data_IF_440533271422
#
_entry.id   IF_440533271422
#
_cell.length_a   1.000
_cell.length_b   1.000
_cell.length_c   1.000
_cell.angle_alpha   90.00
_cell.angle_beta   90.00
_cell.angle_gamma   90.00
#
_symmetry.space_group_name_H-M   'P 1'
#
loop_
_entity.id
_entity.type
_entity.pdbx_description
1 polymer ?
#
# COMPACT_ATOMS: atom_id res chain seq x y z
N UNK A 1 8.60 -28.79 33.57
CA UNK A 1 7.79 -28.11 32.54
C UNK A 1 7.21 -27.20 32.53
N UNK A 2 7.30 -25.91 31.91
CA UNK A 2 6.81 -24.71 32.14
C UNK A 2 6.03 -24.38 30.80
N UNK A 3 4.82 -24.23 30.83
CA UNK A 3 3.79 -24.07 30.52
C UNK A 3 4.09 -22.44 29.77
N UNK A 4 3.71 -22.19 28.47
CA UNK A 4 3.90 -20.66 27.85
C UNK A 4 3.31 -19.69 28.18
N UNK A 5 3.19 -19.09 29.06
CA UNK A 5 2.70 -17.78 29.78
C UNK A 5 1.73 -17.19 28.33
N UNK A 6 0.48 -17.15 28.17
CA UNK A 6 -0.31 -16.26 27.50
C UNK A 6 0.07 -15.03 27.24
N UNK A 7 0.38 -15.21 25.25
CA UNK A 7 0.89 -14.17 24.85
C UNK A 7 -0.44 -12.66 25.41
N UNK A 8 -0.16 -12.09 25.90
CA UNK A 8 -1.44 -10.83 26.18
C UNK A 8 -1.87 -10.20 24.96
N UNK A 9 -2.89 -10.16 24.69
CA UNK A 9 -3.47 -9.78 23.71
C UNK A 9 -3.36 -8.02 23.69
N UNK A 10 -2.70 -7.44 22.69
CA UNK A 10 -2.35 -6.55 22.76
C UNK A 10 -3.47 -5.47 22.53
N UNK A 11 -4.26 -4.45 23.54
CA UNK A 11 -5.56 -3.99 22.83
C UNK A 11 -5.37 -3.10 21.65
N UNK A 12 -6.34 -3.04 20.51
CA UNK A 12 -6.02 -2.10 19.44
C UNK A 12 -6.18 -0.81 19.71
N UNK A 13 -5.78 -0.18 18.87
CA UNK A 13 -5.37 1.54 19.11
C UNK A 13 -6.42 1.94 17.25
N UNK A 14 -7.04 3.41 17.82
CA UNK A 14 -8.03 3.86 16.38
C UNK A 14 -6.77 5.16 15.84
N UNK A 15 -7.08 5.00 14.82
CA UNK A 15 -6.09 5.99 14.23
C UNK A 15 -6.88 7.17 14.24
N UNK A 16 -6.72 8.19 13.95
CA UNK A 16 -6.79 9.55 14.64
C UNK A 16 -7.19 10.31 12.80
N UNK A 17 -7.12 9.96 12.12
CA UNK A 17 -6.94 9.91 10.44
C UNK A 17 -7.90 9.66 10.15
N UNK A 18 -7.81 8.05 10.27
CA UNK A 18 -9.45 7.14 9.76
C UNK A 18 -10.07 6.60 10.24
N UNK A 19 -9.77 6.42 11.31
CA UNK A 19 -10.93 5.79 12.85
C UNK A 19 -10.73 4.59 12.78
N UNK A 20 -10.26 4.06 12.35
CA UNK A 20 -9.63 2.08 12.20
C UNK A 20 -8.60 1.58 12.90
N UNK A 21 -9.43 0.67 13.89
CA UNK A 21 -8.41 0.20 14.58
C UNK A 21 -7.81 -1.21 13.95
N UNK A 22 -6.49 -1.01 14.85
CA UNK A 22 -5.34 -1.42 13.96
C UNK A 22 -4.58 -2.18 15.60
N UNK A 23 -4.00 -2.66 15.45
CA UNK A 23 -2.80 -3.01 16.21
C UNK A 23 -1.67 -2.06 16.48
N UNK A 24 -1.61 -1.84 17.92
CA UNK A 24 -0.37 -0.75 18.51
C UNK A 24 1.17 -0.45 17.24
N UNK A 25 1.49 -1.64 17.06
CA UNK A 25 2.76 -1.70 16.23
C UNK A 25 2.68 -1.38 14.94
N UNK A 26 1.35 -0.97 14.48
CA UNK A 26 0.87 -0.99 13.13
C UNK A 26 0.43 -0.07 12.63
N UNK A 27 0.85 1.37 14.10
CA UNK A 27 0.37 2.73 13.68
C UNK A 27 1.67 3.18 14.84
N UNK A 28 2.14 4.40 13.77
CA UNK A 28 2.79 5.82 14.64
C UNK A 28 2.09 6.20 15.67
N UNK A 29 2.92 6.10 16.83
CA UNK A 29 2.45 7.15 18.45
C UNK A 29 2.94 8.23 18.12
N UNK A 30 2.16 9.50 17.95
CA UNK A 30 2.49 10.67 18.84
C UNK A 30 2.17 10.80 20.33
N UNK A 31 3.04 11.76 21.01
CA UNK A 31 2.73 11.54 22.07
C UNK A 31 3.32 13.33 22.74
N UNK A 32 2.35 13.66 23.74
CA UNK A 32 2.81 14.88 24.39
C UNK A 32 3.41 14.19 25.68
N UNK A 33 4.33 14.53 26.45
CA UNK A 33 5.00 14.30 27.65
C UNK A 33 4.28 15.00 28.70
N UNK A 34 4.86 14.89 29.35
CA UNK A 34 4.60 15.77 30.85
C UNK A 34 4.53 16.96 31.03
N UNK A 35 6.16 17.24 30.20
CA UNK A 35 6.83 18.36 30.00
C UNK A 35 6.44 19.35 28.93
N UNK A 36 4.89 18.79 27.98
CA UNK A 36 3.98 19.37 27.23
C UNK A 36 4.64 19.58 25.72
N UNK A 37 6.05 18.95 25.42
CA UNK A 37 6.57 18.52 24.44
C UNK A 37 5.86 17.90 23.82
N UNK A 38 5.42 18.17 21.98
CA UNK A 38 4.75 17.12 21.05
C UNK A 38 6.42 16.04 20.52
N UNK A 39 5.85 15.10 20.64
CA UNK A 39 6.81 13.94 19.68
C UNK A 39 6.77 13.18 19.05
N UNK A 40 7.31 12.44 18.17
CA UNK A 40 7.09 11.01 17.39
C UNK A 40 7.66 9.71 18.40
N UNK A 41 6.90 9.09 18.92
CA UNK A 41 7.26 7.89 19.69
C UNK A 41 7.93 6.81 19.09
N UNK A 42 8.68 6.57 18.73
CA UNK A 42 9.02 5.59 17.87
C UNK A 42 9.38 4.22 18.72
N UNK A 43 9.73 4.32 19.91
CA UNK A 43 9.39 2.72 20.71
C UNK A 43 7.87 2.55 21.23
N UNK A 44 7.39 3.35 21.10
CA UNK A 44 5.57 3.22 21.84
C UNK A 44 6.21 3.28 23.44
N UNK A 45 7.06 3.83 23.77
CA UNK A 45 7.10 3.79 25.26
C UNK A 45 7.11 5.02 25.95
N UNK A 46 7.42 6.18 25.11
CA UNK A 46 7.17 7.56 25.93
C UNK A 46 6.02 8.10 27.06
N UNK A 47 6.20 8.45 28.40
CA UNK A 47 5.17 8.82 29.21
C UNK A 47 4.22 10.06 29.04
N UNK A 48 2.99 9.85 28.55
CA UNK A 48 2.31 11.13 28.38
C UNK A 48 0.74 10.76 27.53
N UNK A 49 -0.16 11.98 27.29
CA UNK A 49 -0.84 11.47 26.61
C UNK A 49 -0.62 11.26 24.80
N UNK A 50 -0.89 9.80 24.63
CA UNK A 50 -0.83 9.31 22.82
C UNK A 50 -1.37 9.77 22.01
N UNK A 51 -1.73 9.94 20.95
CA UNK A 51 -2.49 9.41 20.01
C UNK A 51 -1.74 8.63 18.69
N UNK A 52 -2.63 7.78 17.86
CA UNK A 52 -1.89 6.80 17.07
C UNK A 52 -2.30 7.28 15.10
N UNK A 53 -1.86 7.08 14.90
CA UNK A 53 -1.88 7.43 12.81
C UNK A 53 -1.53 6.44 12.30
N UNK A 54 -2.17 5.75 11.18
CA UNK A 54 -1.94 4.77 10.41
C UNK A 54 -0.77 5.93 9.28
N UNK A 55 0.72 5.15 9.13
CA UNK A 55 2.06 5.71 8.40
C UNK A 55 0.95 5.51 7.29
N UNK A 56 0.16 6.20 6.80
CA UNK A 56 -0.20 6.37 5.52
C UNK A 56 -0.37 7.75 4.85
N UNK A 57 -0.09 8.75 3.93
CA UNK A 57 -0.19 10.13 3.85
C UNK A 57 -2.06 10.96 3.99
N UNK A 58 -2.43 9.69 3.75
CA UNK A 58 -3.76 10.47 3.45
C UNK A 58 -4.43 10.36 4.80
N UNK A 59 -4.11 9.36 5.71
CA UNK A 59 -4.64 9.77 7.02
C UNK A 59 -3.69 10.65 7.68
N UNK A 60 -2.80 11.09 7.43
CA UNK A 60 -1.85 12.03 8.01
C UNK A 60 -2.80 13.43 7.72
N UNK A 61 -2.86 13.84 6.09
CA UNK A 61 -3.57 14.81 5.19
C UNK A 61 -5.17 14.85 6.02
N UNK A 62 -5.96 14.06 6.57
CA UNK A 62 -7.25 14.07 6.93
C UNK A 62 -6.81 14.65 8.54
N UNK A 63 -6.07 14.00 9.49
CA UNK A 63 -5.38 14.33 10.54
C UNK A 63 -5.30 16.00 10.72
N UNK A 64 -4.41 16.20 10.15
CA UNK A 64 -4.04 17.69 9.64
C UNK A 64 -5.14 18.53 9.34
N UNK A 65 -6.16 18.34 8.74
CA UNK A 65 -7.01 19.53 8.40
C UNK A 65 -8.60 19.57 9.32
N UNK A 66 -8.37 18.41 9.89
CA UNK A 66 -9.28 17.90 10.93
C UNK A 66 -8.73 18.28 12.52
N UNK A 67 -7.90 18.80 12.56
CA UNK A 67 -6.71 18.92 13.88
C UNK A 67 -7.04 17.83 14.87
N UNK A 68 -7.15 16.89 14.22
CA UNK A 68 -7.62 15.37 15.04
C UNK A 68 -6.63 15.36 16.15
N UNK A 69 -5.15 14.74 15.64
CA UNK A 69 -3.53 15.00 16.63
C UNK A 69 -3.90 16.21 17.94
N UNK A 70 -4.09 17.48 17.39
CA UNK A 70 -4.39 18.98 18.45
C UNK A 70 -5.38 18.35 19.29
N UNK A 71 -6.56 17.75 18.96
CA UNK A 71 -7.23 17.50 19.75
C UNK A 71 -7.87 16.21 20.81
N UNK A 72 -6.80 15.28 19.71
CA UNK A 72 -5.94 14.17 20.65
C UNK A 72 -4.95 14.53 21.89
N UNK A 73 -4.37 14.94 21.46
CA UNK A 73 -2.92 15.58 22.15
C UNK A 73 -3.79 16.55 23.34
N UNK A 74 -4.80 17.45 23.19
CA UNK A 74 -4.95 18.91 23.78
C UNK A 74 -3.83 19.94 24.09
N UNK A 75 -3.42 19.76 22.81
CA UNK A 75 -2.54 20.92 22.42
C UNK A 75 -1.95 21.06 20.85
N UNK A 76 -1.17 22.58 20.84
CA UNK A 76 -1.28 22.60 19.52
C UNK A 76 0.14 21.23 19.38
N UNK A 77 -0.36 21.12 17.71
CA UNK A 77 1.01 20.36 17.14
C UNK A 77 1.99 20.88 16.14
N UNK A 78 3.03 21.18 16.67
CA UNK A 78 4.13 21.48 15.92
C UNK A 78 4.60 21.09 14.89
N UNK A 79 4.54 22.80 13.81
CA UNK A 79 5.39 21.84 12.59
C UNK A 79 6.53 20.71 12.22
N UNK A 80 7.50 20.93 12.62
CA UNK A 80 8.25 20.25 13.27
C UNK A 80 7.85 18.82 13.14
N UNK A 81 7.02 18.30 14.00
CA UNK A 81 6.81 17.17 14.25
C UNK A 81 5.71 17.06 13.18
N UNK A 82 5.16 17.59 12.14
CA UNK A 82 3.92 17.49 11.00
C UNK A 82 5.17 16.64 10.47
N UNK A 83 6.53 17.90 9.96
CA UNK A 83 7.45 17.27 9.29
C UNK A 83 8.16 15.83 9.33
N UNK A 84 8.18 15.66 10.83
CA UNK A 84 8.93 14.14 11.51
C UNK A 84 7.83 13.19 11.07
N UNK A 85 6.63 13.13 10.80
CA UNK A 85 5.85 12.45 10.64
C UNK A 85 5.63 12.37 8.52
N UNK A 86 6.26 13.45 8.45
CA UNK A 86 5.92 12.89 6.69
C UNK A 86 6.88 12.25 6.60
N UNK A 87 8.20 12.73 6.93
CA UNK A 87 9.45 12.24 6.78
C UNK A 87 9.06 10.43 7.07
N UNK A 88 8.73 9.71 8.52
CA UNK A 88 8.29 9.01 8.73
C UNK A 88 7.35 8.01 7.51
N UNK A 89 6.42 8.37 7.58
CA UNK A 89 5.39 7.72 6.48
C UNK A 89 6.48 7.88 4.83
N UNK A 90 7.01 8.28 4.86
CA UNK A 90 8.15 8.58 3.50
C UNK A 90 8.80 7.33 3.72
N UNK A 91 9.92 6.82 5.14
CA UNK A 91 10.72 5.62 5.47
C UNK A 91 9.70 4.47 5.51
N UNK A 92 8.60 4.66 6.24
CA UNK A 92 8.01 3.42 6.76
C UNK A 92 6.66 2.89 5.44
N UNK A 93 6.74 4.08 4.16
CA UNK A 93 6.38 3.57 3.11
C UNK A 93 7.45 2.58 2.38
N UNK A 94 8.62 2.97 2.87
CA UNK A 94 9.41 1.87 2.16
C UNK A 94 10.16 0.93 2.52
N UNK A 95 9.80 0.78 3.86
CA UNK A 95 10.51 0.01 5.07
C UNK A 95 9.29 -0.96 5.61
N UNK A 96 7.97 -1.03 5.86
CA UNK A 96 7.10 -1.16 6.42
C UNK A 96 6.08 -2.70 6.42
N UNK A 97 6.04 -2.66 4.87
CA UNK A 97 5.58 -4.17 4.65
C UNK A 97 6.89 -5.44 4.36
N UNK A 98 7.05 -6.04 5.44
CA UNK A 98 8.01 -7.46 5.33
C UNK A 98 7.52 -7.76 3.88
N UNK A 99 8.39 -7.71 3.27
CA UNK A 99 8.37 -8.13 1.51
C UNK A 99 7.27 -9.48 1.59
N UNK A 100 7.59 -10.12 2.66
CA UNK A 100 6.67 -11.63 2.53
C UNK A 100 4.96 -10.78 3.27
N UNK A 101 4.94 -9.76 4.16
CA UNK A 101 3.88 -8.99 4.15
C UNK A 101 2.93 -8.62 2.79
N UNK A 102 3.80 -7.76 2.24
CA UNK A 102 3.42 -7.31 0.34
C UNK A 102 2.67 -8.51 -0.53
N UNK A 103 4.02 -9.41 -0.35
CA UNK A 103 3.45 -10.65 -1.21
C UNK A 103 2.38 -11.37 -0.77
N UNK A 104 2.15 -10.95 0.74
CA UNK A 104 1.28 -11.50 0.82
C UNK A 104 -0.36 -11.32 1.07
N UNK A 105 -0.14 -9.99 1.30
CA UNK A 105 -1.26 -8.72 0.66
C UNK A 105 -1.73 -8.49 -0.60
N UNK A 106 -0.68 -8.54 -1.85
CA UNK A 106 -0.71 -8.50 -3.21
C UNK A 106 -1.60 -9.89 -3.24
N UNK A 107 -1.01 -11.25 -3.08
CA UNK A 107 -1.16 -12.53 -3.24
C UNK A 107 -3.01 -12.67 -2.90
N UNK A 108 -3.58 -11.63 -1.73
CA UNK A 108 -4.76 -11.59 -1.12
C UNK A 108 -5.98 -10.95 -2.60
N UNK A 109 -5.02 -9.72 -2.63
CA UNK A 109 -5.55 -8.83 -3.62
C UNK A 109 -5.75 -9.06 -5.28
N UNK A 110 -5.34 -10.05 -5.85
CA UNK A 110 -5.29 -11.10 -6.61
C UNK A 110 -6.28 -12.11 -6.92
N UNK A 111 -6.27 -12.53 -4.94
CA UNK A 111 -7.09 -13.41 -5.15
C UNK A 111 -8.65 -12.97 -4.94
N UNK A 112 -8.67 -11.91 -4.74
CA UNK A 112 -10.09 -11.25 -4.54
C UNK A 112 -10.70 -10.22 -5.86
N UNK A 113 -9.60 -10.10 -6.79
CA UNK A 113 -9.61 -9.82 -8.05
C UNK A 113 -10.33 -11.17 -8.88
N UNK A 114 -9.63 -12.02 -8.83
CA UNK A 114 -10.14 -12.88 -9.71
C UNK A 114 -11.84 -13.67 -9.25
N UNK A 115 -12.24 -13.64 -7.83
CA UNK A 115 -13.34 -13.97 -7.60
C UNK A 115 -14.60 -12.96 -8.18
N UNK A 116 -14.12 -11.90 -7.69
CA UNK A 116 -14.91 -10.61 -8.35
C UNK A 116 -14.88 -10.70 -10.18
N UNK A 117 -14.16 -11.63 -10.82
CA UNK A 117 -14.29 -11.65 -12.18
C UNK A 117 -13.23 -10.69 -13.02
N UNK A 118 -12.53 -9.57 -12.11
CA UNK A 118 -12.04 -9.04 -12.64
C UNK A 118 -10.94 -9.25 -13.48
N UNK A 119 -10.20 -10.35 -13.09
CA UNK A 119 -9.21 -10.69 -14.11
C UNK A 119 -8.76 -11.50 -15.28
N UNK A 120 -7.93 -10.66 -16.59
CA UNK A 120 -7.73 -11.58 -17.56
C UNK A 120 -6.53 -12.32 -17.18
N UNK A 121 -6.56 -13.17 -17.55
CA UNK A 121 -5.57 -14.79 -17.57
C UNK A 121 -4.75 -14.97 -18.86
N UNK A 122 -3.34 -14.50 -18.96
CA UNK A 122 -2.98 -14.92 -20.12
C UNK A 122 -2.55 -13.94 -21.36
N UNK A 123 -2.27 -14.05 -22.30
CA UNK A 123 -1.38 -12.93 -23.11
C UNK A 123 -2.57 -12.92 -24.28
N UNK A 124 -3.56 -14.10 -24.59
CA UNK A 124 -4.90 -13.68 -25.74
C UNK A 124 -5.65 -13.18 -24.89
N UNK A 125 -6.08 -13.39 -23.85
CA UNK A 125 -7.38 -12.62 -22.54
C UNK A 125 -6.90 -11.22 -22.73
N UNK A 126 -5.51 -10.67 -22.39
CA UNK A 126 -5.37 -10.09 -22.27
C UNK A 126 -5.38 -8.40 -23.58
N UNK A 127 -4.80 -9.56 -24.59
CA UNK A 127 -4.93 -8.87 -25.98
C UNK A 127 -6.11 -8.82 -26.62
N UNK A 128 -7.05 -9.51 -26.19
CA UNK A 128 -8.11 -9.02 -26.44
C UNK A 128 -8.98 -8.18 -25.46
N UNK A 129 -8.54 -7.41 -25.47
CA UNK A 129 -9.06 -6.44 -24.33
C UNK A 129 -8.23 -5.37 -24.27
N UNK A 130 -7.14 -5.23 -25.35
CA UNK A 130 -6.68 -3.68 -25.62
C UNK A 130 -7.52 -3.01 -26.61
N UNK A 131 -8.18 -1.69 -26.27
CA UNK A 131 -8.80 -0.94 -26.76
C UNK A 131 -9.95 -0.88 -26.20
N UNK A 132 -10.55 -1.47 -25.32
CA UNK A 132 -11.28 -1.41 -23.90
C UNK A 132 -11.40 -0.54 -22.93
N UNK A 133 -10.19 -0.19 -22.82
CA UNK A 133 -10.34 0.42 -21.50
C UNK A 133 -9.03 0.51 -20.83
N UNK A 134 -8.41 1.05 -19.71
CA UNK A 134 -6.80 1.51 -18.97
C UNK A 134 -6.59 -0.34 -18.07
N UNK A 135 -5.43 -0.77 -18.95
CA UNK A 135 -5.61 -1.77 -17.98
C UNK A 135 -4.15 -1.98 -16.93
N UNK A 136 -4.30 -2.51 -16.08
CA UNK A 136 -3.03 -2.69 -15.08
C UNK A 136 -2.35 -4.28 -15.37
N UNK A 137 -1.26 -4.18 -16.39
CA UNK A 137 -0.66 -5.87 -16.91
C UNK A 137 0.59 -6.05 -15.80
N UNK A 138 0.28 -7.32 -15.19
CA UNK A 138 1.23 -7.65 -13.87
C UNK A 138 2.15 -9.17 -14.86
N UNK A 139 2.91 -9.04 -14.92
CA UNK A 139 3.93 -10.24 -15.39
C UNK A 139 4.45 -10.41 -13.87
N UNK A 140 5.02 -11.69 -14.38
CA UNK A 140 5.96 -12.55 -12.97
C UNK A 140 7.14 -12.29 -13.18
N UNK A 141 7.40 -12.13 -11.65
CA UNK A 141 9.29 -12.09 -12.19
C UNK A 141 10.04 -12.84 -13.17
N UNK A 142 9.86 -14.50 -12.90
CA UNK A 142 10.55 -15.27 -13.83
C UNK A 142 9.74 -15.07 -15.29
N UNK A 143 8.73 -14.32 -15.28
CA UNK A 143 7.82 -14.78 -17.00
C UNK A 143 9.02 -14.69 -17.87
N UNK A 144 8.45 -15.45 -18.81
CA UNK A 144 9.59 -15.87 -20.41
C UNK A 144 9.96 -14.15 -20.68
N UNK A 145 11.32 -14.00 -21.55
CA UNK A 145 11.09 -12.85 -22.37
C UNK A 145 10.39 -12.27 -23.38
N UNK A 146 10.14 -13.11 -24.10
CA UNK A 146 8.60 -12.77 -24.95
C UNK A 146 7.37 -12.19 -24.40
N UNK A 147 6.90 -12.77 -23.24
CA UNK A 147 5.68 -12.22 -22.26
C UNK A 147 5.71 -10.88 -21.56
N UNK A 148 7.14 -10.51 -21.26
CA UNK A 148 7.79 -9.43 -21.12
C UNK A 148 7.33 -8.15 -22.07
N UNK A 149 8.21 -8.64 -23.56
CA UNK A 149 7.86 -8.11 -24.12
C UNK A 149 6.64 -7.31 -25.09
N UNK A 150 6.43 -8.59 -24.54
CA UNK A 150 4.40 -8.12 -24.80
C UNK A 150 4.01 -7.63 -24.05
N UNK A 151 3.82 -7.36 -22.99
CA UNK A 151 3.77 -6.52 -21.81
C UNK A 151 3.85 -5.46 -22.05
N UNK A 152 5.25 -4.86 -22.24
CA UNK A 152 5.92 -4.04 -22.55
C UNK A 152 5.36 -2.85 -23.76
N UNK A 153 5.11 -3.84 -24.86
CA UNK A 153 4.63 -3.60 -26.23
C UNK A 153 3.08 -3.28 -25.99
N UNK A 154 2.30 -3.51 -25.41
CA UNK A 154 1.15 -3.25 -25.05
C UNK A 154 0.92 -1.80 -23.92
N UNK A 155 1.42 -1.82 -22.97
CA UNK A 155 1.68 -0.54 -22.17
C UNK A 155 2.61 0.99 -22.72
N UNK A 156 3.51 0.68 -24.21
CA UNK A 156 3.81 1.80 -25.04
C UNK A 156 3.11 2.03 -26.18
N UNK A 157 2.23 1.01 -26.61
CA UNK A 157 1.97 0.95 -28.11
C UNK A 157 0.02 1.81 -28.32
N UNK A 158 -0.20 2.79 -26.85
CA UNK A 158 -1.78 2.72 -26.34
C UNK A 158 -1.49 4.12 -25.58
N UNK A 159 -2.06 5.46 -26.19
CA UNK A 159 -1.72 6.52 -25.61
C UNK A 159 -2.29 6.66 -24.25
N UNK A 160 -0.89 6.22 -23.33
CA UNK A 160 -0.92 6.13 -21.39
C UNK A 160 -1.92 5.79 -21.07
N UNK A 161 -2.70 4.65 -21.72
CA UNK A 161 -4.08 3.77 -21.14
C UNK A 161 -3.18 2.89 -20.30
N UNK A 162 -2.72 2.17 -20.51
CA UNK A 162 -1.94 0.22 -19.73
C UNK A 162 -0.70 0.97 -18.70
N UNK A 163 -0.85 0.55 -18.17
CA UNK A 163 0.09 0.53 -16.95
C UNK A 163 0.68 -1.21 -17.04
N UNK A 164 2.31 -0.73 -17.13
CA UNK A 164 2.65 -2.53 -16.89
C UNK A 164 3.42 -2.53 -15.67
N UNK A 165 3.50 -3.88 -14.80
CA UNK A 165 3.88 -3.55 -13.13
C UNK A 165 5.00 -5.23 -13.49
N UNK A 166 6.04 -5.20 -13.19
CA UNK A 166 6.96 -6.27 -13.63
C UNK A 166 6.91 -6.84 -11.98
N UNK A 167 6.21 -7.84 -11.52
CA UNK A 167 5.59 -7.92 -9.84
C UNK A 167 6.43 -9.27 -9.38
N UNK A 168 7.15 -8.23 -8.06
CA UNK A 168 7.74 -9.50 -7.16
C UNK A 168 6.72 -11.22 -6.87
N UNK A 169 6.84 -11.29 -7.45
CA UNK A 169 6.07 -13.10 -7.81
C UNK A 169 6.20 -13.41 -8.54
N UNK A 170 7.07 -15.42 -8.19
CA UNK A 170 7.39 -16.15 -9.28
C UNK A 170 6.18 -16.48 -10.16
N UNK A 171 6.08 -17.28 -11.09
CA UNK A 171 4.88 -18.13 -12.08
C UNK A 171 3.83 -18.51 -11.16
N UNK A 172 4.72 -19.46 -10.21
CA UNK A 172 4.34 -20.91 -9.36
C UNK A 172 3.32 -19.73 -8.16
N UNK A 173 3.62 -18.95 -7.82
CA UNK A 173 3.27 -17.73 -6.64
C UNK A 173 1.65 -17.32 -7.08
N UNK A 174 2.03 -16.96 -8.37
CA UNK A 174 0.81 -16.28 -8.93
C UNK A 174 0.06 -16.37 -9.41
N UNK A 175 0.31 -18.19 -10.24
CA UNK A 175 -0.38 -19.07 -10.43
C UNK A 175 -1.69 -19.58 -9.20
N UNK A 176 -0.87 -19.95 -8.00
CA UNK A 176 -1.49 -20.30 -6.48
C UNK A 176 -2.16 -19.27 -6.15
N UNK A 177 -1.97 -17.75 -6.24
CA UNK A 177 -3.11 -17.06 -5.71
C UNK A 177 -4.22 -16.61 -6.36
N UNK A 178 -4.11 -16.94 -7.81
CA UNK A 178 -5.48 -17.12 -8.85
C UNK A 178 -6.25 -18.12 -8.55
N UNK A 179 -5.58 -19.58 -8.07
CA UNK A 179 -6.04 -20.72 -8.57
C UNK A 179 -6.21 -21.18 -9.40
N UNK A 180 -5.56 -20.87 -10.64
CA UNK A 180 -5.55 -21.54 -12.14
C UNK A 180 -3.72 -22.29 -12.38
N UNK A 181 -4.33 -22.86 -13.58
CA UNK A 181 -2.79 -23.37 -13.91
C UNK A 181 -1.73 -22.34 -14.11
N UNK A 182 -0.30 -22.55 -14.64
CA UNK A 182 0.80 -21.75 -15.13
C UNK A 182 0.79 -20.83 -15.91
N UNK A 183 0.64 -19.25 -14.70
CA UNK A 183 0.28 -18.05 -15.49
C UNK A 183 1.47 -17.16 -15.56
N UNK A 184 1.94 -16.62 -16.54
CA UNK A 184 2.50 -15.30 -16.64
C UNK A 184 2.48 -14.20 -16.48
N UNK A 185 1.10 -13.95 -17.23
CA UNK A 185 0.96 -12.70 -17.15
C UNK A 185 -0.76 -12.23 -16.77
N UNK A 186 -0.85 -11.39 -16.26
CA UNK A 186 -2.33 -10.73 -15.66
C UNK A 186 -2.85 -9.62 -16.24
N UNK A 187 -4.16 -9.26 -16.37
CA UNK A 187 -4.21 -7.71 -16.28
C UNK A 187 -5.40 -7.70 -15.94
N UNK A 188 -5.92 -6.70 -15.36
CA UNK A 188 -7.02 -5.41 -14.43
C UNK A 188 -7.18 -4.86 -14.93
N UNK A 189 -9.04 -4.25 -14.92
CA UNK A 189 -9.37 -2.61 -15.03
C UNK A 189 -8.39 -2.03 -14.45
N UNK A 190 -7.82 -0.75 -15.08
CA UNK A 190 -6.57 0.30 -14.79
C UNK A 190 -7.11 0.95 -13.75
N UNK A 191 -8.58 1.30 -14.00
CA UNK A 191 -9.30 2.51 -13.12
C UNK A 191 -10.17 1.28 -12.14
N UNK A 192 -9.59 0.72 -11.71
CA UNK A 192 -10.75 -0.16 -10.23
C UNK A 192 -9.55 0.38 -8.87
N UNK A 193 -10.35 0.18 -7.82
CA UNK A 193 -10.25 0.52 -6.84
C UNK A 193 -9.18 -0.56 -6.11
N UNK A 194 -9.38 -2.27 -6.83
CA UNK A 194 -8.23 -2.91 -6.53
C UNK A 194 -6.92 -2.65 -7.10
N UNK A 195 -7.07 -2.47 -8.77
CA UNK A 195 -5.57 -2.32 -9.51
C UNK A 195 -4.90 -0.70 -8.81
N UNK A 196 -5.39 0.33 -8.06
CA UNK A 196 -4.91 1.09 -7.29
C UNK A 196 -4.32 0.54 -5.98
N UNK A 197 -4.80 -0.31 -5.52
CA UNK A 197 -4.12 -0.67 -4.20
C UNK A 197 -3.26 -1.95 -4.83
N UNK A 198 -3.09 -2.19 -5.63
CA UNK A 198 -2.17 -2.88 -6.24
C UNK A 198 -0.76 -1.93 -6.73
N UNK A 199 -1.04 -1.07 -7.17
CA UNK A 199 -0.23 -0.31 -7.55
C UNK A 199 0.74 0.63 -6.69
N UNK A 200 -0.37 1.18 -5.34
CA UNK A 200 0.45 1.75 -3.95
C UNK A 200 1.00 0.46 -3.35
N UNK A 201 0.95 -0.92 -3.37
CA UNK A 201 1.46 -1.82 -2.65
C UNK A 201 2.62 -2.03 -3.60
N UNK A 202 2.74 -2.06 -4.77
CA UNK A 202 4.35 -1.91 -5.48
C UNK A 202 5.00 -1.01 -5.86
N UNK A 203 4.07 0.07 -5.44
CA UNK A 203 5.44 1.52 -4.99
C UNK A 203 4.89 2.35 -6.27
N UNK A 204 4.18 2.10 -7.37
CA UNK A 204 4.20 2.88 -8.59
C UNK A 204 3.34 3.99 -7.99
N UNK A 205 2.08 4.36 -7.33
CA UNK A 205 1.61 5.42 -6.95
C UNK A 205 2.13 6.51 -6.40
N UNK A 206 3.81 6.76 -6.47
CA UNK A 206 3.95 7.83 -6.44
C UNK A 206 4.73 8.54 -7.43
N UNK A 207 4.79 8.20 -8.21
CA UNK A 207 5.43 8.78 -9.64
C UNK A 207 4.70 9.12 -10.82
N UNK A 208 3.45 9.15 -10.74
CA UNK A 208 2.51 9.46 -11.64
C UNK A 208 1.38 10.92 -11.25
N UNK A 209 1.98 11.35 -10.31
CA UNK A 209 1.11 12.58 -9.93
C UNK A 209 1.85 13.70 -10.03
N UNK A 210 3.53 13.46 -9.74
CA UNK A 210 4.41 14.85 -10.16
C UNK A 210 5.22 15.06 -11.54
N UNK A 211 4.30 14.39 -13.01
CA UNK A 211 4.39 15.51 -14.00
C UNK A 211 2.84 15.82 -14.50
N UNK A 212 2.26 16.48 -13.94
CA UNK A 212 1.24 16.53 -14.16
C UNK A 212 1.01 17.99 -13.58
N UNK A 213 2.53 18.81 -13.08
CA UNK A 213 2.26 20.18 -12.73
C UNK A 213 3.56 21.20 -13.24
N UNK A 214 4.06 20.66 -14.52
CA UNK A 214 4.77 21.38 -15.26
C UNK A 214 4.66 21.86 -16.76
N UNK A 215 3.30 22.67 -16.37
CA UNK A 215 3.01 23.11 -17.85
C UNK A 215 2.22 24.19 -17.56
N UNK A 216 2.86 25.33 -17.24
CA UNK A 216 2.48 26.87 -17.83
C UNK A 216 3.31 27.29 -17.22
#
# INVERSE_FOLDING_TARGET
MGQPRPRQRQKPRTCVGCREESPKRALIRVVRSPDGLVVVDERGKLPGRGAYLCARRECLARARKSGALAKALRTAIPDSCYAELEHRIEEEGTVRADPEERLHELCSLLGLSRRAGMVLVGSDSVQSQCGKGPLLILTAEDCSASVLEFADRLASAGARTHAHIHAPLSVERLSLALGTGLVQVIALPGRSGLADRIKVLLGEGGRALEQQNTGL
#
